data_IF_476707380642
#
_entry.id   IF_476707380642
#
_cell.length_a   1.000
_cell.length_b   1.000
_cell.length_c   1.000
_cell.angle_alpha   90.00
_cell.angle_beta   90.00
_cell.angle_gamma   90.00
#
_symmetry.space_group_name_H-M   'P 1'
#
loop_
_entity.id
_entity.type
_entity.pdbx_description
1 polymer ?
#
# COMPACT_ATOMS: atom_id res chain seq x y z
N UNK A 1 13.94 9.05 8.17
CA UNK A 1 13.52 9.17 9.48
C UNK A 1 12.51 8.44 9.27
N UNK A 2 12.71 6.57 10.40
CA UNK A 2 11.95 5.38 10.26
C UNK A 2 11.68 5.48 12.04
N UNK A 3 10.41 5.43 12.10
CA UNK A 3 10.14 5.11 13.78
C UNK A 3 10.24 2.77 13.93
N UNK A 4 11.10 2.60 14.34
CA UNK A 4 11.29 1.43 14.74
C UNK A 4 10.27 1.02 16.03
N UNK A 5 10.21 1.89 16.82
CA UNK A 5 9.49 1.83 18.14
C UNK A 5 8.34 2.49 17.76
N UNK A 6 7.30 2.51 16.96
CA UNK A 6 6.15 3.10 16.66
C UNK A 6 4.73 1.63 17.59
N UNK A 7 3.72 1.85 18.02
CA UNK A 7 3.06 1.23 18.48
C UNK A 7 2.30 0.17 17.18
N UNK A 8 2.29 0.82 16.23
CA UNK A 8 1.45 0.15 15.07
C UNK A 8 2.44 0.71 13.82
N UNK A 9 2.35 -0.61 13.37
CA UNK A 9 3.07 -0.48 12.27
C UNK A 9 1.89 -1.05 10.77
N UNK A 10 1.81 -0.34 9.89
CA UNK A 10 0.93 -0.53 8.84
C UNK A 10 1.63 -1.00 7.79
N UNK A 11 1.80 -2.01 6.94
CA UNK A 11 1.88 -2.47 5.92
C UNK A 11 0.79 -2.76 4.72
N UNK A 12 0.69 -1.34 3.94
CA UNK A 12 -1.12 -1.20 3.10
C UNK A 12 -0.21 -1.65 1.62
N UNK A 13 -1.08 -2.81 1.61
CA UNK A 13 -0.94 -3.06 -0.12
C UNK A 13 -1.88 -3.51 -1.07
N UNK A 14 -2.13 -3.54 -2.00
CA UNK A 14 -3.08 -3.96 -3.04
C UNK A 14 -2.79 -5.03 -4.13
N UNK A 15 -3.17 -5.76 -4.53
CA UNK A 15 -2.79 -6.26 -6.04
C UNK A 15 -2.07 -5.36 -6.92
N UNK A 16 -1.19 -6.02 -8.12
CA UNK A 16 -0.39 -4.83 -8.76
C UNK A 16 -1.23 -4.44 -9.52
N UNK A 17 -2.41 -5.66 -10.12
CA UNK A 17 -3.36 -4.94 -11.67
C UNK A 17 -4.79 -4.61 -11.12
N UNK A 18 -4.99 -4.28 -9.18
CA UNK A 18 -5.93 -3.25 -8.88
C UNK A 18 -4.86 -1.74 -8.57
N UNK A 19 -3.59 -1.79 -8.42
CA UNK A 19 -3.24 -0.38 -8.38
C UNK A 19 -2.82 -0.12 -9.76
N UNK A 20 -2.44 -0.75 -10.56
CA UNK A 20 -2.58 -0.23 -12.02
C UNK A 20 -3.80 0.27 -12.75
N UNK A 21 -5.08 -0.22 -12.18
CA UNK A 21 -6.48 0.35 -12.85
C UNK A 21 -6.72 1.87 -12.00
N UNK A 22 -6.45 1.86 -10.89
CA UNK A 22 -6.56 2.99 -10.09
C UNK A 22 -5.56 3.92 -10.85
N UNK A 23 -4.78 3.96 -10.71
CA UNK A 23 -3.06 4.47 -11.61
C UNK A 23 -3.58 5.21 -12.91
N UNK A 24 -4.24 4.57 -13.22
CA UNK A 24 -4.32 4.50 -14.99
C UNK A 24 -5.45 5.54 -15.08
N UNK A 25 -7.09 5.34 -13.90
CA UNK A 25 -7.47 6.40 -14.05
C UNK A 25 -7.13 7.91 -13.52
N UNK A 26 -6.60 8.28 -12.56
CA UNK A 26 -6.20 9.25 -12.00
C UNK A 26 -5.14 10.00 -13.47
N UNK A 27 -4.63 8.79 -13.77
CA UNK A 27 -3.37 10.03 -15.08
C UNK A 27 -4.80 10.17 -16.20
N UNK A 28 -5.85 9.33 -16.54
CA UNK A 28 -6.68 9.67 -17.70
C UNK A 28 -7.55 11.17 -17.09
N UNK A 29 -7.81 10.96 -15.93
CA UNK A 29 -8.51 11.99 -14.94
C UNK A 29 -7.98 13.53 -15.32
N UNK A 30 -6.36 13.45 -15.64
CA UNK A 30 -5.63 14.45 -15.76
C UNK A 30 -5.50 14.64 -16.73
N UNK A 31 -6.10 14.08 -18.05
CA UNK A 31 -5.90 14.13 -19.47
C UNK A 31 -4.75 13.79 -20.06
N UNK A 32 -3.90 12.95 -19.21
CA UNK A 32 -2.44 12.39 -20.05
C UNK A 32 -2.72 11.26 -20.43
N UNK A 33 -2.16 11.12 -21.73
CA UNK A 33 -2.38 9.75 -22.53
C UNK A 33 -1.36 8.92 -22.36
N UNK A 34 -1.91 7.61 -21.22
CA UNK A 34 -0.85 6.58 -20.83
C UNK A 34 -1.57 5.45 -21.16
N UNK A 35 -0.41 4.14 -21.53
CA UNK A 35 -1.40 2.97 -21.72
C UNK A 35 -1.11 1.88 -20.15
N UNK A 36 -2.19 1.15 -20.28
CA UNK A 36 -2.11 0.31 -19.31
C UNK A 36 -0.82 -0.50 -18.67
N UNK A 37 0.21 -1.08 -20.26
CA UNK A 37 0.95 -1.74 -20.58
C UNK A 37 2.34 -0.77 -19.44
N UNK A 38 2.07 0.81 -19.72
CA UNK A 38 3.21 1.69 -19.51
C UNK A 38 3.10 1.80 -17.77
N UNK A 39 1.70 1.92 -17.65
CA UNK A 39 1.56 2.10 -16.15
C UNK A 39 2.01 1.09 -15.06
N UNK A 40 1.45 -0.23 -15.40
CA UNK A 40 2.08 -1.46 -15.26
C UNK A 40 3.45 -1.92 -14.66
N UNK A 41 4.07 -1.65 -15.75
CA UNK A 41 5.79 -1.56 -16.00
C UNK A 41 6.43 -0.60 -15.37
N UNK A 42 5.56 0.81 -15.16
CA UNK A 42 6.32 1.83 -14.01
C UNK A 42 6.18 1.24 -12.21
N UNK A 43 5.15 0.60 -12.11
CA UNK A 43 4.77 0.14 -10.87
C UNK A 43 5.60 -1.04 -10.50
N UNK A 44 5.61 -2.13 -11.69
CA UNK A 44 6.70 -3.02 -11.13
C UNK A 44 8.00 -2.82 -11.11
N UNK A 45 8.28 -1.75 -11.44
CA UNK A 45 9.80 -1.08 -11.69
C UNK A 45 10.46 -0.94 -9.97
N UNK A 46 8.87 0.18 -9.90
CA UNK A 46 9.06 1.24 -8.39
C UNK A 46 9.25 -0.10 -7.15
N UNK A 47 7.98 -1.08 -7.21
CA UNK A 47 7.99 -2.14 -6.47
C UNK A 47 9.67 -3.19 -6.22
N UNK A 48 9.56 -3.18 -7.43
CA UNK A 48 11.05 -4.22 -7.40
C UNK A 48 12.38 -3.28 -7.18
N UNK A 49 12.47 -2.03 -7.32
CA UNK A 49 13.44 -1.04 -6.72
C UNK A 49 13.37 -0.74 -5.30
N UNK A 50 12.28 -0.74 -4.91
CA UNK A 50 11.64 -0.34 -2.99
C UNK A 50 12.16 -1.66 -2.71
N UNK A 51 11.87 -2.67 -2.99
CA UNK A 51 12.16 -4.07 -2.45
C UNK A 51 13.71 -4.55 -2.34
N UNK A 52 14.63 -3.83 -3.17
CA UNK A 52 15.69 -4.45 -3.73
C UNK A 52 16.79 -3.30 -3.25
N UNK A 53 16.14 -2.21 -2.85
CA UNK A 53 17.36 -1.39 -2.40
C UNK A 53 18.50 -1.72 -1.47
N UNK A 54 19.72 -1.65 -1.10
CA UNK A 54 21.06 -1.90 0.03
C UNK A 54 20.22 -1.74 1.28
N UNK A 55 19.83 -0.19 1.23
CA UNK A 55 19.65 0.52 2.26
C UNK A 55 18.15 1.18 2.36
N UNK A 56 17.10 0.69 3.95
CA UNK A 56 16.18 1.14 3.73
C UNK A 56 14.60 0.11 2.56
N UNK A 57 15.14 -0.88 2.50
CA UNK A 57 14.80 -1.69 1.34
C UNK A 57 13.09 -1.99 1.99
N UNK A 58 11.95 -1.75 1.16
CA UNK A 58 10.45 -2.12 1.60
C UNK A 58 10.17 -3.24 1.83
N UNK A 59 10.43 -3.59 3.30
CA UNK A 59 10.12 -5.15 3.79
C UNK A 59 9.20 -4.69 5.02
N UNK A 60 8.54 -5.75 5.37
CA UNK A 60 7.26 -6.28 6.26
C UNK A 60 8.22 -6.45 7.65
N UNK A 61 7.82 -5.15 8.46
CA UNK A 61 8.33 -5.52 9.78
C UNK A 61 8.25 -6.91 10.51
N UNK A 62 8.84 -7.21 11.64
CA UNK A 62 7.98 -8.13 12.02
C UNK A 62 7.05 -8.36 12.96
N UNK A 63 6.55 -6.96 13.54
CA UNK A 63 5.49 -6.89 14.02
C UNK A 63 4.65 -5.60 13.23
N UNK A 64 4.31 -5.75 11.94
CA UNK A 64 3.87 -4.80 10.81
C UNK A 64 2.67 -5.79 10.64
N UNK A 65 1.68 -4.99 10.77
CA UNK A 65 0.05 -5.71 10.32
C UNK A 65 0.00 -5.48 8.70
N UNK A 66 -0.29 -6.05 8.39
CA UNK A 66 -0.47 -6.15 6.77
C UNK A 66 -2.45 -5.52 6.54
N UNK A 67 -2.16 -4.60 5.52
CA UNK A 67 -3.90 -3.83 5.52
C UNK A 67 -3.95 -4.17 3.98
N UNK A 68 -4.72 -5.21 3.15
CA UNK A 68 -4.96 -5.06 1.93
C UNK A 68 -5.96 -4.36 2.13
N UNK A 69 -6.02 -3.77 0.50
CA UNK A 69 -7.09 -2.49 0.22
C UNK A 69 -7.24 -2.60 -1.53
N UNK A 70 -7.46 -3.84 -1.82
CA UNK A 70 -7.04 -4.61 -3.22
C UNK A 70 -8.99 -4.58 -3.08
N UNK A 71 -9.35 -5.25 -2.10
CA UNK A 71 -11.23 -5.83 -2.16
C UNK A 71 -11.89 -4.58 -2.12
N UNK A 72 -11.32 -3.22 -1.50
CA UNK A 72 -12.41 -1.93 -2.01
C UNK A 72 -11.19 -0.81 -1.79
N UNK A 73 -12.12 0.23 -2.85
CA UNK A 73 -11.49 1.50 -2.82
C UNK A 73 -12.25 2.51 -1.90
N UNK A 74 -13.10 2.02 -1.15
CA UNK A 74 -13.94 2.97 -0.16
C UNK A 74 -12.64 3.13 0.76
N UNK A 75 -12.38 4.36 1.34
CA UNK A 75 -11.65 4.97 1.74
C UNK A 75 -11.85 4.55 3.21
N UNK A 76 -13.42 5.11 3.80
CA UNK A 76 -14.08 4.69 4.86
C UNK A 76 -13.86 3.54 5.42
N UNK A 77 -14.01 2.68 4.45
CA UNK A 77 -13.96 0.98 4.76
C UNK A 77 -12.80 0.35 5.12
N UNK A 78 -11.46 1.44 4.12
CA UNK A 78 -10.00 1.01 4.54
C UNK A 78 -9.35 1.84 5.60
N UNK A 79 -10.12 2.92 6.51
CA UNK A 79 -9.75 3.30 7.32
C UNK A 79 -10.48 2.29 8.81
N UNK A 80 -12.14 1.71 8.31
CA UNK A 80 -12.14 0.89 9.27
C UNK A 80 -11.38 -0.16 9.82
N UNK A 81 -10.77 -1.23 8.95
CA UNK A 81 -9.75 -1.94 8.84
C UNK A 81 -8.92 -1.48 9.78
N UNK A 82 -8.18 -0.73 9.56
CA UNK A 82 -7.10 -0.19 10.52
C UNK A 82 -7.34 0.48 11.67
N UNK A 83 -8.68 1.44 11.88
CA UNK A 83 -9.29 1.15 13.42
C UNK A 83 -9.43 -0.01 14.06
N UNK A 84 -9.75 -0.95 13.23
CA UNK A 84 -10.31 -2.65 14.06
C UNK A 84 -9.22 -3.07 14.39
N UNK A 85 -7.92 -3.27 13.93
CA UNK A 85 -6.80 -3.45 14.27
C UNK A 85 -5.70 -2.75 15.50
N UNK A 86 -6.30 -1.36 15.47
CA UNK A 86 -5.77 -1.23 16.95
C UNK A 86 -6.77 -1.36 17.92
N UNK A 87 -7.92 -1.08 17.82
CA UNK A 87 -8.77 -1.99 19.01
C UNK A 87 -8.93 -3.03 19.44
N UNK A 88 -8.62 -4.14 18.49
CA UNK A 88 -7.76 -5.47 18.63
C UNK A 88 -6.82 -5.39 19.74
N UNK A 89 -5.97 -5.04 19.68
CA UNK A 89 -4.79 -4.74 20.20
C UNK A 89 -5.11 -3.76 21.71
N UNK A 90 -5.60 -2.95 21.35
CA UNK A 90 -6.26 -2.25 22.91
C UNK A 90 -7.21 -3.06 23.91
N UNK A 91 -8.01 -3.78 23.00
CA UNK A 91 -8.70 -4.49 24.39
C UNK A 91 -7.99 -5.81 24.52
N UNK A 92 -7.14 -6.30 24.00
CA UNK A 92 -6.21 -7.37 25.04
C UNK A 92 -4.91 -7.05 25.68
N UNK A 93 -5.35 -5.71 26.56
CA UNK A 93 -4.36 -5.15 27.17
C UNK A 93 -5.30 -5.36 28.53
#
# INVERSE_FOLDING_TARGET
MVFPAADYKFFVDAPLEVRTERRLRDFLQKGLQITREEVRADLEKRDHADRSRPVGALRLADDGIVIDTGDTEEIEANLQKILACIKEVIGNQ
#
